data_IF_820735288655
#
_entry.id   IF_820735288655
#
_cell.length_a   1.000
_cell.length_b   1.000
_cell.length_c   1.000
_cell.angle_alpha   90.00
_cell.angle_beta   90.00
_cell.angle_gamma   90.00
#
_symmetry.space_group_name_H-M   'P 1'
#
loop_
_entity.id
_entity.type
_entity.pdbx_description
1 polymer ?
#
# COMPACT_ATOMS: atom_id res chain seq x y z
N UNK A 1 12.98 1.30 -19.65
CA UNK A 1 13.30 1.45 -19.02
C UNK A 1 13.23 1.54 -17.88
N UNK A 2 13.03 0.87 -17.14
CA UNK A 2 12.60 1.09 -15.82
C UNK A 2 13.23 1.70 -14.91
N UNK A 3 13.53 2.07 -14.07
CA UNK A 3 13.75 2.85 -13.43
C UNK A 3 14.37 1.34 -12.08
N UNK A 4 15.45 1.75 -11.86
CA UNK A 4 15.44 0.74 -10.60
C UNK A 4 15.90 1.29 -9.32
N UNK A 5 15.03 2.85 -9.18
CA UNK A 5 14.55 2.84 -8.02
C UNK A 5 13.84 2.47 -6.97
N UNK A 6 14.04 2.52 -6.20
CA UNK A 6 12.90 1.89 -5.38
C UNK A 6 11.94 3.18 -4.43
N UNK A 7 10.41 3.05 -4.45
CA UNK A 7 10.31 4.07 -3.51
C UNK A 7 9.28 3.34 -2.24
N UNK A 8 9.23 3.89 -1.15
CA UNK A 8 8.35 3.37 -0.41
C UNK A 8 7.32 4.41 0.40
N UNK A 9 5.80 4.09 -0.36
CA UNK A 9 5.04 5.11 0.19
C UNK A 9 3.86 4.34 1.30
N UNK A 10 3.89 5.12 2.24
CA UNK A 10 2.93 4.34 3.64
C UNK A 10 1.73 5.72 3.55
N UNK A 11 0.69 4.42 3.93
CA UNK A 11 -0.52 4.92 4.07
C UNK A 11 -1.48 4.56 5.36
N UNK A 12 -2.03 5.51 6.10
CA UNK A 12 -3.08 4.80 6.90
C UNK A 12 -4.33 4.80 6.43
N UNK A 13 -5.05 3.95 5.96
CA UNK A 13 -6.24 3.69 5.78
C UNK A 13 -6.99 2.87 7.22
N UNK A 14 -8.64 2.67 6.75
CA UNK A 14 -9.43 2.00 7.24
C UNK A 14 -8.86 0.91 7.48
N UNK A 15 -9.23 0.34 8.51
CA UNK A 15 -9.26 -1.43 8.75
C UNK A 15 -9.85 -2.03 7.98
N UNK A 16 -9.88 -2.40 6.97
CA UNK A 16 -11.28 -2.74 6.07
C UNK A 16 -10.75 -3.83 5.02
N UNK A 17 -10.72 -5.19 4.96
CA UNK A 17 -10.37 -5.76 4.10
C UNK A 17 -10.81 -5.18 2.59
N UNK A 18 -11.77 -4.57 2.13
CA UNK A 18 -12.09 -4.33 0.85
C UNK A 18 -11.27 -2.61 0.84
N UNK A 19 -11.16 -1.85 1.95
CA UNK A 19 -10.27 -0.56 1.63
C UNK A 19 -8.99 -1.26 0.82
N UNK A 20 -8.20 -2.02 1.81
CA UNK A 20 -7.39 -2.54 1.37
C UNK A 20 -6.55 -2.77 -0.06
N UNK A 21 -7.91 -3.83 -0.36
CA UNK A 21 -7.88 -4.92 -2.01
C UNK A 21 -8.19 -3.30 -2.84
N UNK A 22 -8.67 -2.54 -2.52
CA UNK A 22 -8.90 -1.44 -3.50
C UNK A 22 -7.78 -0.50 -3.50
N UNK A 23 -7.45 -0.07 -2.37
CA UNK A 23 -6.07 0.29 -2.81
C UNK A 23 -4.92 -0.22 -3.66
N UNK A 24 -4.87 -1.44 -2.95
CA UNK A 24 -3.46 -2.20 -3.78
C UNK A 24 -4.23 -2.27 -5.64
N UNK A 25 -5.31 -2.53 -5.59
CA UNK A 25 -5.67 -2.70 -6.91
C UNK A 25 -5.72 -1.37 -7.80
N UNK A 26 -5.62 -0.08 -6.91
CA UNK A 26 -5.31 0.79 -7.55
C UNK A 26 -4.06 1.03 -8.65
N UNK A 27 -3.62 0.81 -7.26
CA UNK A 27 -1.92 0.55 -7.69
C UNK A 27 -1.33 0.20 -9.07
N UNK A 28 -1.72 -1.33 -8.69
CA UNK A 28 -2.05 -2.13 -10.24
C UNK A 28 -2.14 -1.75 -11.51
N UNK A 29 -3.42 -0.85 -11.70
CA UNK A 29 -4.40 -0.16 -12.61
C UNK A 29 -3.38 0.77 -13.02
N UNK A 30 -2.90 1.37 -12.51
CA UNK A 30 -1.58 2.64 -12.28
C UNK A 30 -0.27 2.33 -13.17
N UNK A 31 -0.43 0.76 -13.46
CA UNK A 31 1.13 0.12 -14.07
C UNK A 31 2.26 -0.34 -12.77
N UNK A 32 1.74 0.62 -11.65
CA UNK A 32 3.20 0.49 -10.69
C UNK A 32 3.12 -1.20 -10.11
N UNK A 33 4.21 -1.87 -10.62
CA UNK A 33 4.67 -2.71 -9.24
C UNK A 33 5.24 -3.08 -8.66
N UNK A 34 4.44 -3.42 -7.44
CA UNK A 34 4.60 -3.66 -5.90
C UNK A 34 5.40 -4.83 -5.40
N UNK A 35 6.31 -4.07 -5.09
CA UNK A 35 7.66 -4.92 -5.26
C UNK A 35 7.65 -5.94 -3.89
N UNK A 36 7.03 -4.84 -2.78
CA UNK A 36 6.82 -5.46 -1.26
C UNK A 36 5.45 -4.62 -0.76
N UNK A 37 4.98 -5.89 0.15
CA UNK A 37 3.25 -4.94 0.74
C UNK A 37 3.61 -5.21 2.31
N UNK A 38 3.18 -4.47 3.41
CA UNK A 38 3.30 -4.61 4.01
C UNK A 38 2.42 -4.06 4.85
N UNK A 39 1.44 -4.62 5.93
CA UNK A 39 0.11 -3.91 6.78
C UNK A 39 -0.06 -4.30 8.28
N UNK A 40 0.12 -3.50 8.69
CA UNK A 40 0.09 -3.05 10.24
C UNK A 40 -0.79 -2.34 10.77
N UNK A 41 -1.17 -2.84 12.37
CA UNK A 41 -2.12 -1.83 12.97
C UNK A 41 -1.50 -0.59 13.51
N UNK A 42 -2.62 0.57 13.39
CA UNK A 42 -1.37 2.05 13.63
C UNK A 42 -1.82 2.10 15.11
N UNK A 43 -1.58 2.82 15.48
CA UNK A 43 -1.67 3.29 17.12
C UNK A 43 -3.19 3.41 17.16
N UNK A 44 -3.85 4.29 16.03
CA UNK A 44 -5.19 4.58 16.05
C UNK A 44 -5.81 3.03 15.55
N UNK A 45 -7.20 3.03 16.78
CA UNK A 45 -8.21 2.49 16.72
C UNK A 45 -8.95 2.40 15.55
N UNK A 46 -9.28 1.19 14.45
CA UNK A 46 -9.84 0.65 13.16
C UNK A 46 -9.43 1.42 12.32
N UNK A 47 -7.76 1.98 12.11
CA UNK A 47 -7.07 2.36 10.67
C UNK A 47 -5.24 1.11 10.73
N UNK A 48 -5.27 1.24 9.90
CA UNK A 48 -4.28 0.05 9.40
C UNK A 48 -3.35 0.88 8.41
N UNK A 49 -1.94 1.17 9.12
CA UNK A 49 -0.63 1.26 8.18
C UNK A 49 -0.47 0.47 6.99
N UNK A 50 -0.47 0.95 5.96
CA UNK A 50 0.00 0.16 4.94
C UNK A 50 1.24 0.72 3.99
N UNK A 51 2.45 0.03 3.86
CA UNK A 51 3.44 0.49 3.41
C UNK A 51 4.42 -0.62 2.20
N UNK A 52 3.96 0.38 1.33
CA UNK A 52 4.33 0.00 -0.34
C UNK A 52 5.52 0.15 -0.66
N UNK A 53 6.51 -1.19 -1.16
CA UNK A 53 7.77 -0.51 -2.31
C UNK A 53 7.43 -1.15 -3.01
N UNK A 54 7.38 0.19 -4.32
CA UNK A 54 7.12 0.38 -5.57
C UNK A 54 8.28 0.87 -6.13
#
# INVERSE_FOLDING_TARGET
>A
MKSSEKHTITALVEDRAGVLNRISSMFRRRGYNISSLAVGKSESAGLSRMTFVV
#
